data_IF_233583597299
#
_entry.id   IF_233583597299
#
_cell.length_a   1.000
_cell.length_b   1.000
_cell.length_c   1.000
_cell.angle_alpha   90.00
_cell.angle_beta   90.00
_cell.angle_gamma   90.00
#
_symmetry.space_group_name_H-M   'P 1'
#
loop_
_entity.id
_entity.type
_entity.pdbx_description
1 polymer ?
#
# COMPACT_ATOMS: atom_id res chain seq x y z
N UNK A 1 14.03 9.83 2.88
CA UNK A 1 12.60 8.82 2.51
C UNK A 1 12.10 9.38 1.37
N UNK A 2 12.07 9.20 0.25
CA UNK A 2 10.95 9.46 -0.80
C UNK A 2 9.58 9.61 -0.57
N UNK A 3 8.80 10.74 -0.64
CA UNK A 3 7.49 11.06 0.06
C UNK A 3 6.80 9.99 -1.19
N UNK A 4 5.36 9.90 -0.72
CA UNK A 4 4.21 9.08 -1.64
C UNK A 4 4.00 10.10 -2.70
N UNK A 5 3.87 9.20 -4.31
CA UNK A 5 3.41 9.64 -5.56
C UNK A 5 2.17 9.49 -5.67
N UNK A 6 1.26 8.78 -4.94
CA UNK A 6 0.47 7.84 -4.98
C UNK A 6 -0.45 8.64 -4.25
N UNK A 7 -1.63 8.66 -4.21
CA UNK A 7 -2.80 8.96 -2.86
C UNK A 7 -2.96 8.13 -2.29
N UNK A 8 -3.38 6.61 -2.89
CA UNK A 8 -3.14 5.75 -1.93
C UNK A 8 -1.95 5.69 -0.87
N UNK A 9 -0.65 5.58 -1.63
CA UNK A 9 0.58 5.83 -0.68
C UNK A 9 0.67 7.12 0.64
N UNK A 10 -0.27 8.34 0.35
CA UNK A 10 -0.66 9.09 1.41
C UNK A 10 -1.41 8.65 2.53
N UNK A 11 -2.63 7.77 2.26
CA UNK A 11 -3.11 7.32 2.93
C UNK A 11 -2.72 6.48 3.56
N UNK A 12 -1.70 5.82 3.28
CA UNK A 12 -1.04 4.64 4.06
C UNK A 12 0.30 5.29 4.93
N UNK A 13 0.54 6.40 4.36
CA UNK A 13 1.51 6.84 5.02
C UNK A 13 1.22 7.53 6.11
N UNK A 14 0.34 7.95 6.66
CA UNK A 14 -0.98 9.24 7.06
C UNK A 14 -0.96 7.87 8.48
N UNK A 15 -1.89 6.64 8.23
CA UNK A 15 -2.19 5.69 8.69
C UNK A 15 -0.70 4.98 9.13
N UNK A 16 0.96 5.12 9.05
CA UNK A 16 1.89 4.21 9.07
C UNK A 16 2.25 5.53 10.62
N UNK A 17 2.26 6.70 10.22
CA UNK A 17 2.54 7.45 11.02
C UNK A 17 1.51 7.12 12.60
N UNK A 18 0.38 7.38 12.44
CA UNK A 18 -0.55 7.13 13.65
C UNK A 18 -0.59 5.98 14.24
N UNK A 19 -0.10 4.90 13.47
CA UNK A 19 0.25 3.76 14.48
C UNK A 19 1.43 3.62 14.73
N UNK A 20 2.41 4.46 13.85
CA UNK A 20 3.90 4.33 15.08
C UNK A 20 3.61 5.23 16.21
N UNK A 21 2.40 6.25 16.29
CA UNK A 21 2.70 7.17 17.63
C UNK A 21 1.66 6.36 18.76
N UNK A 22 0.52 5.35 18.16
CA UNK A 22 -0.38 4.65 19.22
C UNK A 22 0.67 3.69 20.03
N UNK A 23 1.52 3.06 18.93
CA UNK A 23 2.38 2.05 19.80
C UNK A 23 3.39 2.45 20.27
N UNK A 24 3.85 3.95 20.23
CA UNK A 24 4.79 4.32 21.30
C UNK A 24 3.94 4.86 22.12
N UNK A 25 3.11 5.71 22.45
CA UNK A 25 2.18 5.78 23.54
C UNK A 25 1.89 5.01 24.33
N UNK A 26 1.61 3.48 23.36
CA UNK A 26 1.08 2.42 24.69
C UNK A 26 2.42 1.74 25.24
N UNK A 27 3.32 1.77 24.60
CA UNK A 27 4.77 1.16 24.88
C UNK A 27 5.32 1.93 26.31
N UNK A 28 5.38 3.54 26.40
CA UNK A 28 5.72 4.62 27.18
C UNK A 28 4.45 4.43 28.10
N UNK A 29 3.51 4.83 27.66
CA UNK A 29 1.84 5.02 28.94
C UNK A 29 0.79 4.04 28.75
N UNK A 30 1.27 2.68 28.87
CA UNK A 30 0.07 1.99 28.78
C UNK A 30 -1.31 2.18 29.35
N UNK A 31 -1.20 2.73 30.62
CA UNK A 31 -2.57 2.90 31.23
C UNK A 31 -3.21 3.68 30.23
N UNK A 32 -2.46 5.43 30.00
CA UNK A 32 -2.87 6.20 29.26
C UNK A 32 -3.37 5.81 27.71
N UNK A 33 -3.24 5.05 27.03
CA UNK A 33 -3.21 4.00 25.86
C UNK A 33 -4.72 3.36 26.26
N UNK A 34 -4.93 2.86 27.08
CA UNK A 34 -6.54 1.91 28.32
C UNK A 34 -7.07 2.20 28.17
N UNK A 35 -6.92 4.22 28.97
CA UNK A 35 -8.06 4.69 29.17
C UNK A 35 -8.90 5.80 27.84
N UNK A 36 -7.82 5.72 27.08
CA UNK A 36 -7.69 6.87 26.20
C UNK A 36 -9.13 5.11 25.26
N UNK A 37 -9.08 3.91 25.10
CA UNK A 37 -9.55 2.74 24.64
C UNK A 37 -11.16 2.60 25.43
N UNK A 38 -11.32 3.39 26.36
CA UNK A 38 -12.28 3.27 27.71
C UNK A 38 -12.29 2.08 28.46
N UNK A 39 -10.85 1.53 28.31
CA UNK A 39 -10.51 0.76 29.45
C UNK A 39 -10.64 0.38 30.82
N UNK A 40 -11.55 0.04 32.05
CA UNK A 40 -11.44 0.33 33.23
C UNK A 40 -9.35 -0.05 33.29
N UNK A 41 -8.75 0.85 34.35
CA UNK A 41 -7.16 0.66 34.93
C UNK A 41 -7.73 -0.22 36.38
N UNK A 42 -8.08 -1.51 37.19
CA UNK A 42 -8.11 -1.85 38.41
C UNK A 42 -6.75 -0.79 39.36
N UNK A 43 -7.32 -0.64 40.20
CA UNK A 43 -6.15 0.17 41.36
C UNK A 43 -5.56 -1.14 42.14
N UNK A 44 -5.77 -1.96 41.68
CA UNK A 44 -5.16 -3.51 42.32
C UNK A 44 -5.09 -4.66 41.40
N UNK A 45 -3.54 -4.98 41.09
CA UNK A 45 -3.34 -6.12 40.25
C UNK A 45 -3.51 -7.68 40.89
N UNK A 46 -4.57 -8.19 40.39
CA UNK A 46 -4.69 -9.83 40.39
C UNK A 46 -2.86 -10.51 40.51
N UNK A 47 -2.98 -11.58 40.99
CA UNK A 47 -1.18 -12.22 40.84
C UNK A 47 -2.42 -13.39 39.24
N UNK A 48 -1.42 -13.41 38.42
CA UNK A 48 -1.39 -13.51 36.76
C UNK A 48 -2.47 -12.46 36.25
N UNK A 49 -2.73 -11.23 36.50
CA UNK A 49 -3.37 -10.15 35.54
C UNK A 49 -1.44 -9.99 34.42
N UNK A 50 -1.76 -10.49 33.24
CA UNK A 50 -0.92 -9.80 32.36
C UNK A 50 -1.44 -8.99 31.36
N UNK A 51 -2.57 -8.18 31.40
CA UNK A 51 -2.67 -6.96 30.83
C UNK A 51 -1.19 -6.13 30.42
N UNK A 52 -0.26 -5.84 31.42
CA UNK A 52 0.49 -5.49 30.81
C UNK A 52 1.02 -6.01 29.53
N UNK A 53 1.18 -6.99 29.87
CA UNK A 53 2.27 -7.84 28.80
C UNK A 53 1.13 -7.79 27.21
N UNK A 54 -0.14 -8.17 27.39
CA UNK A 54 -1.10 -8.22 26.45
C UNK A 54 -0.56 -6.72 25.69
N UNK A 55 -1.04 -5.72 26.42
CA UNK A 55 -0.64 -4.00 25.92
C UNK A 55 0.63 -3.66 25.42
N UNK A 56 1.54 -4.36 25.75
CA UNK A 56 2.59 -4.07 25.92
C UNK A 56 2.98 -4.98 23.95
N UNK A 57 2.98 -6.15 24.13
CA UNK A 57 2.80 -6.89 22.70
C UNK A 57 1.55 -6.14 21.95
N UNK A 58 0.96 -5.84 21.97
CA UNK A 58 -0.16 -5.03 21.07
C UNK A 58 0.39 -3.64 20.85
N UNK A 59 0.85 -2.91 21.17
CA UNK A 59 1.52 -1.85 21.39
C UNK A 59 3.05 -1.87 20.01
N UNK A 60 3.93 -3.02 20.42
CA UNK A 60 5.26 -3.10 19.86
C UNK A 60 4.52 -4.00 18.30
N UNK A 61 3.04 -4.43 18.15
CA UNK A 61 2.99 -4.90 16.61
C UNK A 61 2.16 -3.60 16.12
N UNK A 62 1.87 -2.72 16.86
CA UNK A 62 1.19 -1.38 16.15
C UNK A 62 2.45 -0.24 15.80
N UNK A 63 3.60 -0.37 16.71
CA UNK A 63 4.34 0.34 16.12
C UNK A 63 5.01 -0.47 14.74
N UNK A 64 5.57 -1.80 14.97
CA UNK A 64 6.75 -2.68 13.67
C UNK A 64 4.90 -2.23 12.79
N UNK A 65 3.63 -2.68 12.46
CA UNK A 65 3.53 -1.99 11.39
C UNK A 65 2.82 -0.63 10.92
N UNK A 66 3.58 0.07 11.94
CA UNK A 66 3.71 1.54 11.00
C UNK A 66 4.54 1.90 10.60
N UNK A 67 5.87 0.83 10.96
CA UNK A 67 7.00 0.96 10.21
C UNK A 67 7.03 0.04 8.91
N UNK A 68 6.66 -1.06 8.72
CA UNK A 68 5.91 -1.36 7.48
C UNK A 68 5.35 -0.82 6.58
N UNK A 69 4.33 0.14 7.18
CA UNK A 69 3.58 1.16 6.27
C UNK A 69 4.28 2.25 5.78
N UNK A 70 5.14 2.81 6.60
CA UNK A 70 6.15 3.70 5.95
C UNK A 70 7.07 3.50 4.81
N UNK A 71 7.79 2.15 5.43
CA UNK A 71 8.48 1.29 4.06
C UNK A 71 7.69 1.17 3.17
N UNK A 72 6.87 0.61 2.86
CA UNK A 72 5.59 0.07 1.75
C UNK A 72 5.52 1.36 0.96
N UNK A 73 5.08 2.68 1.95
CA UNK A 73 5.11 4.16 0.64
C UNK A 73 6.24 4.77 0.52
N UNK A 74 7.38 4.32 1.08
CA UNK A 74 8.66 4.65 0.57
C UNK A 74 9.36 4.00 -0.89
N UNK A 75 8.57 2.88 -1.06
CA UNK A 75 8.74 1.88 -2.50
C UNK A 75 7.78 1.87 -3.00
N UNK A 76 6.95 2.52 -3.11
CA UNK A 76 5.06 2.53 -3.59
C UNK A 76 4.95 0.99 -3.91
N UNK A 77 5.17 0.34 -2.92
CA UNK A 77 4.37 -1.42 -3.06
C UNK A 77 2.70 -1.56 -3.01
N UNK A 78 2.46 -1.25 -4.35
CA UNK A 78 0.97 -0.92 -4.46
C UNK A 78 -0.11 -2.41 -4.42
N UNK A 79 0.90 -3.72 -4.53
CA UNK A 79 0.19 -4.80 -3.76
C UNK A 79 0.21 -4.86 -2.31
N UNK A 80 0.80 -4.48 -1.61
CA UNK A 80 0.26 -4.14 -0.15
C UNK A 80 -0.67 -2.87 0.01
N UNK A 81 -0.57 -2.05 -0.58
CA UNK A 81 -1.91 -1.47 -0.18
C UNK A 81 -3.27 -1.45 -0.59
N UNK A 82 -3.44 -2.82 -1.51
CA UNK A 82 -4.61 -3.97 -1.47
C UNK A 82 -4.68 -4.41 -0.83
N UNK A 83 -3.59 -5.89 -0.33
CA UNK A 83 -3.76 -5.89 0.63
C UNK A 83 -4.45 -5.94 2.25
N UNK A 84 -3.65 -4.61 2.42
CA UNK A 84 -4.09 -3.74 3.41
C UNK A 84 -5.58 -3.40 3.69
N UNK A 85 -6.68 -2.95 2.31
CA UNK A 85 -7.49 -2.69 2.63
C UNK A 85 -8.22 -3.65 2.94
N UNK A 86 -8.21 -5.34 2.53
CA UNK A 86 -9.03 -6.38 3.13
C UNK A 86 -8.96 -6.71 4.37
N UNK A 87 -7.80 -6.49 5.05
CA UNK A 87 -6.73 -6.48 6.21
C UNK A 87 -7.71 -5.67 7.24
N UNK A 88 -7.85 -4.46 7.12
CA UNK A 88 -8.32 -3.63 7.55
C UNK A 88 -10.04 -3.84 7.91
N UNK A 89 -10.55 -4.09 6.68
CA UNK A 89 -11.93 -4.30 6.50
C UNK A 89 -12.22 -5.62 7.80
N UNK A 90 -11.25 -7.02 7.79
CA UNK A 90 -11.25 -8.08 8.50
C UNK A 90 -10.65 -7.06 10.00
N UNK A 91 -10.12 -6.43 10.28
CA UNK A 91 -9.70 -5.50 11.69
C UNK A 91 -11.24 -5.16 12.07
N UNK A 92 -11.74 -4.03 10.87
CA UNK A 92 -12.69 -4.13 11.03
C UNK A 92 -14.18 -4.48 11.98
N UNK A 93 -14.81 -5.60 11.39
CA UNK A 93 -15.24 -5.99 11.41
C UNK A 93 -15.52 -7.28 12.45
N UNK A 94 -13.69 -7.37 13.07
CA UNK A 94 -13.36 -8.44 14.39
C UNK A 94 -14.19 -7.60 15.44
N UNK A 95 -13.30 -5.96 15.61
CA UNK A 95 -13.55 -5.41 16.66
C UNK A 95 -15.05 -4.86 16.55
N UNK A 96 -15.50 -4.61 15.79
CA UNK A 96 -16.93 -4.14 15.88
C UNK A 96 -17.97 -5.48 16.37
N UNK A 97 -17.37 -6.63 15.89
CA UNK A 97 -18.38 -7.86 16.81
C UNK A 97 -17.43 -8.20 17.91
N UNK A 98 -16.75 -7.84 18.69
CA UNK A 98 -16.28 -7.31 19.83
C UNK A 98 -16.94 -6.29 20.88
N UNK A 99 -16.86 -5.41 20.24
CA UNK A 99 -17.96 -4.53 20.70
C UNK A 99 -19.65 -4.97 20.87
N UNK A 100 -19.76 -5.18 19.87
CA UNK A 100 -21.31 -5.80 19.91
C UNK A 100 -21.49 -6.87 20.74
N UNK A 101 -20.33 -7.78 21.13
CA UNK A 101 -20.60 -9.04 21.52
C UNK A 101 -20.43 -8.26 23.42
N UNK A 102 -20.43 -6.92 23.38
CA UNK A 102 -19.52 -6.63 24.82
C UNK A 102 -18.22 -7.32 25.53
N UNK A 103 -17.28 -7.54 24.48
CA UNK A 103 -15.87 -8.44 25.02
C UNK A 103 -15.24 -6.87 25.15
N UNK A 104 -15.65 -5.70 24.25
CA UNK A 104 -14.98 -4.63 24.26
C UNK A 104 -15.84 -3.36 25.08
N UNK A 105 -15.12 -2.51 25.72
CA UNK A 105 -16.25 -1.14 25.72
C UNK A 105 -16.09 -0.46 24.32
N UNK A 106 -17.30 0.31 24.58
CA UNK A 106 -18.16 1.17 23.49
C UNK A 106 -16.84 2.03 22.54
N UNK A 107 -16.52 2.36 23.65
CA UNK A 107 -15.31 3.13 23.29
C UNK A 107 -14.18 2.43 22.35
N UNK A 108 -14.56 1.35 22.16
CA UNK A 108 -12.60 0.54 21.19
C UNK A 108 -13.97 0.50 19.75
N UNK A 109 -15.37 0.65 19.85
CA UNK A 109 -15.31 1.35 18.75
C UNK A 109 -15.16 2.53 17.58
N UNK A 110 -14.32 3.04 18.16
CA UNK A 110 -13.10 4.02 17.57
C UNK A 110 -12.30 3.67 16.53
N UNK A 111 -11.63 2.67 17.46
CA UNK A 111 -10.59 1.56 16.81
C UNK A 111 -10.88 1.09 15.44
N UNK A 112 -12.19 0.33 15.87
CA UNK A 112 -12.99 -0.21 14.63
C UNK A 112 -13.23 0.29 13.17
N UNK A 113 -14.03 1.68 13.48
CA UNK A 113 -14.13 2.92 12.70
C UNK A 113 -13.17 3.48 12.16
N UNK A 114 -11.80 3.68 12.50
CA UNK A 114 -10.81 3.89 11.98
C UNK A 114 -10.00 3.18 11.08
N UNK A 115 -10.59 1.60 11.57
CA UNK A 115 -10.12 0.67 10.45
C UNK A 115 -10.49 0.39 9.34
N UNK A 116 -11.85 1.06 9.37
CA UNK A 116 -12.99 0.90 8.28
C UNK A 116 -12.79 2.02 7.43
N UNK A 117 -12.45 3.45 8.03
CA UNK A 117 -12.23 4.69 7.48
C UNK A 117 -10.84 4.51 6.72
N UNK A 118 -9.62 4.08 7.42
CA UNK A 118 -8.50 3.58 6.77
C UNK A 118 -8.71 2.45 5.38
N UNK A 119 -9.42 1.99 5.53
CA UNK A 119 -9.85 0.92 4.20
C UNK A 119 -10.47 1.73 3.19
N UNK A 120 -11.33 1.99 3.70
CA UNK A 120 -12.13 3.23 2.21
C UNK A 120 -11.34 4.39 1.78
N UNK A 121 -10.65 5.06 2.70
CA UNK A 121 -9.59 5.82 2.13
C UNK A 121 -8.44 5.20 1.45
N UNK A 122 -7.97 4.06 1.36
CA UNK A 122 -7.03 3.61 0.70
C UNK A 122 -7.38 2.90 -0.68
N UNK A 123 -8.32 2.34 -0.52
CA UNK A 123 -9.66 1.58 -1.61
C UNK A 123 -9.79 2.64 -2.51
N UNK A 124 -10.34 3.87 -2.05
CA UNK A 124 -10.60 5.24 -2.49
C UNK A 124 -9.40 6.04 -3.51
N UNK A 125 -8.61 6.19 -2.88
CA UNK A 125 -6.60 6.23 -3.26
C UNK A 125 -6.43 5.21 -4.48
N UNK A 126 -6.51 4.26 -4.31
CA UNK A 126 -6.25 3.17 -5.20
C UNK A 126 -7.24 3.26 -6.31
N UNK A 127 -8.60 3.51 -6.44
CA UNK A 127 -8.92 3.72 -7.57
C UNK A 127 -9.27 5.11 -8.41
N UNK A 128 -8.67 5.87 -7.50
CA UNK A 128 -8.20 7.08 -8.18
C UNK A 128 -7.14 7.56 -8.92
N UNK A 129 -6.17 6.66 -8.39
CA UNK A 129 -4.85 6.26 -8.88
C UNK A 129 -5.16 5.38 -9.95
N UNK A 130 -5.87 4.82 -10.22
CA UNK A 130 -5.92 3.51 -11.36
C UNK A 130 -7.08 4.52 -12.51
N UNK A 131 -7.87 5.40 -12.13
CA UNK A 131 -8.31 6.25 -13.27
C UNK A 131 -7.35 7.29 -14.00
N UNK A 132 -6.46 7.79 -12.94
CA UNK A 132 -5.81 8.93 -13.79
C UNK A 132 -4.68 8.56 -14.85
N UNK A 133 -4.25 6.91 -14.51
CA UNK A 133 -3.15 5.99 -15.35
C UNK A 133 -3.53 5.60 -16.46
N UNK A 134 -5.13 5.53 -16.61
CA UNK A 134 -5.76 5.59 -18.04
C UNK A 134 -6.19 6.67 -18.63
N UNK A 135 -6.19 7.59 -18.21
CA UNK A 135 -6.40 9.21 -18.63
C UNK A 135 -5.34 9.33 -19.43
N UNK A 136 -4.15 9.11 -18.89
CA UNK A 136 -2.60 9.28 -19.69
C UNK A 136 -2.34 8.43 -20.78
N UNK A 137 -2.31 7.31 -20.55
CA UNK A 137 -2.29 6.48 -21.84
C UNK A 137 -3.31 6.84 -23.27
N UNK A 138 -4.06 7.31 -23.08
CA UNK A 138 -5.17 7.36 -24.10
C UNK A 138 -4.86 8.53 -24.94
N UNK A 139 -4.51 9.82 -23.85
CA UNK A 139 -3.56 11.23 -24.77
C UNK A 139 -2.62 11.09 -25.38
N UNK A 140 -1.12 9.69 -24.90
CA UNK A 140 -0.44 9.51 -25.34
C UNK A 140 -0.59 8.82 -26.81
N UNK A 141 -1.44 7.82 -26.73
CA UNK A 141 -1.53 7.16 -27.97
C UNK A 141 -2.76 7.88 -29.18
N UNK A 142 -3.34 9.07 -28.55
CA UNK A 142 -4.03 10.34 -29.75
C UNK A 142 -2.78 11.08 -30.34
N UNK A 143 -1.74 11.07 -29.73
CA UNK A 143 -0.58 12.06 -30.36
C UNK A 143 0.66 11.32 -31.01
N UNK A 144 0.90 10.37 -30.69
CA UNK A 144 1.62 9.18 -31.81
C UNK A 144 0.75 9.34 -32.82
N UNK A 145 -0.04 9.24 -33.07
CA UNK A 145 -1.08 8.92 -34.05
C UNK A 145 -1.65 10.15 -35.05
N UNK A 146 -1.39 10.99 -34.57
CA UNK A 146 -1.06 12.47 -35.26
C UNK A 146 -0.08 12.68 -36.00
N UNK A 147 0.93 12.71 -34.95
CA UNK A 147 2.30 12.61 -35.65
C UNK A 147 2.85 11.66 -36.80
N UNK A 148 2.24 10.55 -37.10
CA UNK A 148 2.30 9.37 -37.74
C UNK A 148 1.90 10.01 -39.39
N UNK A 149 0.48 10.43 -39.00
CA UNK A 149 -0.27 11.16 -39.99
C UNK A 149 0.26 12.35 -40.72
N UNK A 150 0.67 13.40 -40.15
CA UNK A 150 1.33 14.38 -40.61
C UNK A 150 2.98 13.80 -41.70
N UNK A 151 3.74 12.73 -41.60
CA UNK A 151 4.69 12.52 -41.80
C UNK A 151 4.45 11.64 -43.13
N UNK A 152 3.25 11.36 -43.69
CA UNK A 152 3.00 10.57 -44.84
C UNK A 152 3.01 11.84 -46.16
N UNK A 153 3.60 12.73 -46.70
CA UNK A 153 3.43 13.58 -47.94
C UNK A 153 3.40 12.29 -48.84
N UNK A 154 2.43 12.39 -49.80
CA UNK A 154 2.17 11.82 -50.77
C UNK A 154 3.27 12.10 -52.23
N UNK A 155 4.45 11.40 -52.35
CA UNK A 155 5.33 11.66 -53.29
C UNK A 155 6.40 11.76 -53.73
N UNK A 156 7.13 10.66 -53.24
CA UNK A 156 8.29 10.64 -54.06
C UNK A 156 8.55 9.24 -54.88
N UNK A 157 8.87 9.38 -56.00
CA UNK A 157 9.24 8.06 -56.30
C UNK A 157 10.01 7.01 -56.01
N UNK A 158 10.11 5.66 -55.40
CA UNK A 158 11.38 4.68 -55.11
C UNK A 158 12.01 4.46 -56.57
N UNK A 159 12.75 5.28 -56.63
CA UNK A 159 14.07 4.94 -57.30
C UNK A 159 14.12 3.39 -57.34
N UNK A 160 14.20 2.48 -58.25
CA UNK A 160 14.35 1.41 -58.12
C UNK A 160 16.18 1.33 -58.87
N UNK A 161 16.70 1.53 -57.92
CA UNK A 161 18.11 1.10 -58.69
C UNK A 161 19.28 0.58 -57.80
N UNK A 162 19.65 -0.49 -56.87
CA UNK A 162 20.80 -1.05 -57.00
C UNK A 162 20.93 -2.69 -57.01
N UNK A 163 21.56 -3.67 -57.96
CA UNK A 163 22.19 -4.85 -57.85
C UNK A 163 22.87 -5.17 -56.85
N UNK A 164 22.67 -6.38 -56.54
CA UNK A 164 23.56 -7.26 -56.32
C UNK A 164 25.13 -6.91 -54.66
N UNK A 165 24.84 -7.79 -54.17
CA UNK A 165 25.56 -8.28 -53.41
C UNK A 165 25.40 -9.48 -52.51
N UNK A 166 25.75 -10.83 -53.12
CA UNK A 166 26.03 -12.24 -52.63
C UNK A 166 26.86 -12.13 -51.84
N UNK A 167 27.27 -13.04 -50.91
CA UNK A 167 28.27 -13.55 -49.60
C UNK A 167 27.74 -13.83 -48.26
N UNK A 168 27.41 -15.16 -48.23
CA UNK A 168 28.57 -16.17 -47.35
C UNK A 168 27.61 -16.06 -46.14
N UNK A 169 27.31 -17.70 -45.60
CA UNK A 169 26.83 -18.35 -44.14
C UNK A 169 28.52 -18.31 -43.38
N UNK A 170 28.45 -17.75 -41.85
CA UNK A 170 29.16 -18.10 -41.22
C UNK A 170 28.47 -19.05 -39.96
N UNK A 171 28.94 -20.39 -40.16
CA UNK A 171 28.54 -21.33 -39.10
C UNK A 171 29.32 -20.93 -37.49
N UNK A 172 28.78 -21.56 -36.44
CA UNK A 172 28.18 -21.81 -35.00
C UNK A 172 29.69 -21.84 -34.52
N UNK A 173 30.38 -22.41 -33.52
CA UNK A 173 29.40 -23.34 -32.46
C UNK A 173 29.14 -22.59 -31.20
N UNK A 174 28.10 -23.05 -30.45
CA UNK A 174 27.47 -24.35 -29.47
C UNK A 174 28.53 -24.46 -28.36
N UNK A 175 28.35 -24.29 -26.73
CA UNK A 175 28.46 -25.00 -25.62
C UNK A 175 29.32 -24.28 -24.36
N UNK A 176 28.89 -24.43 -23.62
CA UNK A 176 28.85 -25.10 -22.26
C UNK A 176 28.15 -24.03 -21.07
N UNK A 177 27.54 -24.07 -20.69
CA UNK A 177 27.39 -25.81 -19.31
C UNK A 177 28.03 -25.21 -17.79
N UNK A 178 27.14 -25.05 -16.95
CA UNK A 178 27.27 -25.11 -15.69
C UNK A 178 27.63 -24.42 -15.08
N UNK A 179 27.14 -24.29 -14.06
CA UNK A 179 26.81 -24.22 -12.35
C UNK A 179 26.08 -23.75 -11.69
#
# INVERSE_FOLDING_TARGET
MRLPRSVAGWTIAVFGVLALLMGAVGLLWPEALLRMLGFEIPQTRAPGDYTGAFVTASSMASFNMGVYYLLATATEWRAFYRFTVVFRLVTFTVFTIAVVADIAPGRFFGVAAWEGLGALATAGGLWWDARRSVGSGAAGDSAVTATDQRGSTPGEPVSNDDRGRAGTPGVGPAADAVH
#
